data_IF_392475628446
#
_entry.id   IF_392475628446
#
_cell.length_a   1.000
_cell.length_b   1.000
_cell.length_c   1.000
_cell.angle_alpha   90.00
_cell.angle_beta   90.00
_cell.angle_gamma   90.00
#
_symmetry.space_group_name_H-M   'P 1'
#
loop_
_entity.id
_entity.type
_entity.pdbx_description
1 polymer ?
#
# COMPACT_ATOMS: atom_id res chain seq x y z
N UNK A 1 -3.60 15.29 22.60
CA UNK A 1 -3.44 15.64 21.11
C UNK A 1 -2.18 16.52 21.18
N UNK A 2 -1.34 16.34 21.60
CA UNK A 2 0.32 17.28 20.75
C UNK A 2 0.41 16.76 19.37
N UNK A 3 1.31 17.26 19.12
CA UNK A 3 2.17 17.03 17.59
C UNK A 3 2.56 15.87 18.11
N UNK A 4 3.61 15.73 18.93
CA UNK A 4 4.34 14.49 18.73
C UNK A 4 3.73 12.89 18.96
N UNK A 5 2.25 13.46 19.42
CA UNK A 5 1.44 12.11 19.62
C UNK A 5 0.45 11.85 17.80
N UNK A 6 0.50 12.86 17.32
CA UNK A 6 0.32 12.99 16.25
C UNK A 6 1.68 12.35 14.77
N UNK A 7 2.67 12.90 15.30
CA UNK A 7 4.11 12.01 15.05
C UNK A 7 3.67 10.53 14.79
N UNK A 8 3.20 9.96 16.17
CA UNK A 8 3.60 8.36 16.57
C UNK A 8 2.53 7.74 15.84
N UNK A 9 1.37 8.57 15.68
CA UNK A 9 0.13 8.11 15.22
C UNK A 9 0.07 7.71 13.41
N UNK A 10 0.21 9.21 13.14
CA UNK A 10 0.62 9.58 11.44
C UNK A 10 2.04 8.44 10.90
N UNK A 11 2.99 8.51 11.97
CA UNK A 11 4.18 8.19 11.17
C UNK A 11 4.03 6.31 11.18
N UNK A 12 3.29 5.81 11.88
CA UNK A 12 2.76 3.87 11.68
C UNK A 12 2.52 3.73 9.86
N UNK A 13 2.09 4.73 9.14
CA UNK A 13 1.84 4.89 7.75
C UNK A 13 3.13 5.11 6.80
N UNK A 14 3.59 6.52 7.87
CA UNK A 14 4.99 6.56 6.75
C UNK A 14 5.73 7.59 7.09
N UNK A 15 7.05 8.23 6.63
CA UNK A 15 8.17 8.77 7.63
C UNK A 15 7.04 10.62 6.77
N UNK A 16 7.05 11.04 8.32
CA UNK A 16 6.50 12.63 8.07
C UNK A 16 7.31 13.94 6.80
N UNK A 17 6.96 14.26 6.38
CA UNK A 17 7.59 15.75 6.45
C UNK A 17 6.96 17.06 7.13
N UNK A 18 6.00 16.97 7.37
CA UNK A 18 5.72 18.25 8.43
C UNK A 18 4.26 17.66 9.50
N UNK A 19 4.16 17.93 10.39
CA UNK A 19 3.02 17.84 11.32
C UNK A 19 2.47 18.97 11.95
N UNK A 20 1.57 19.92 12.14
CA UNK A 20 0.85 20.90 12.41
C UNK A 20 -0.69 21.03 13.00
N UNK A 21 -0.66 21.94 14.19
CA UNK A 21 -1.62 21.46 14.99
C UNK A 21 -2.21 22.90 14.87
N UNK A 22 -3.56 23.14 14.51
CA UNK A 22 -3.54 24.75 13.84
C UNK A 22 -5.04 25.04 15.17
N UNK A 23 -3.72 25.78 16.34
CA UNK A 23 -4.70 25.82 17.74
C UNK A 23 -5.77 27.50 17.53
N UNK A 24 -6.71 27.03 18.18
CA UNK A 24 -8.00 28.09 18.13
C UNK A 24 -7.34 29.27 18.85
N UNK A 25 -7.72 30.53 17.47
CA UNK A 25 -7.32 31.75 17.80
C UNK A 25 -8.35 32.68 18.99
N UNK A 26 -9.88 32.66 18.45
CA UNK A 26 -10.53 33.22 18.73
C UNK A 26 -11.29 32.53 19.86
N UNK A 27 -12.11 33.30 21.13
CA UNK A 27 -13.34 32.47 21.91
C UNK A 27 -13.99 31.75 21.28
N UNK A 28 -14.50 32.01 19.95
CA UNK A 28 -15.69 31.02 19.19
C UNK A 28 -15.03 29.53 18.84
N UNK A 29 -13.90 29.69 18.66
CA UNK A 29 -13.04 28.85 18.28
C UNK A 29 -12.67 27.39 19.24
N UNK A 30 -12.19 28.23 20.03
CA UNK A 30 -12.01 27.62 21.71
C UNK A 30 -13.32 26.74 22.62
N UNK A 31 -14.36 27.48 22.36
CA UNK A 31 -15.83 26.85 22.53
C UNK A 31 -16.33 25.45 21.52
N UNK A 32 -15.53 25.30 20.59
CA UNK A 32 -15.67 24.33 20.10
C UNK A 32 -15.14 23.22 20.15
N UNK A 33 -14.21 22.80 20.67
CA UNK A 33 -13.91 21.90 21.82
C UNK A 33 -12.94 20.72 20.18
N UNK A 34 -12.59 21.60 19.16
CA UNK A 34 -12.03 21.03 17.88
C UNK A 34 -10.87 21.28 17.49
N UNK A 35 -9.56 20.79 17.37
CA UNK A 35 -8.76 21.59 16.98
C UNK A 35 -8.33 20.86 15.33
N UNK A 36 -8.31 21.51 14.66
CA UNK A 36 -7.81 21.41 13.00
C UNK A 36 -5.79 20.50 12.35
N UNK A 37 -5.71 20.25 12.25
CA UNK A 37 -4.28 19.93 11.84
C UNK A 37 -3.64 19.73 10.59
N UNK A 38 -2.80 19.99 9.90
CA UNK A 38 -2.19 19.69 8.60
C UNK A 38 -0.85 18.48 9.05
N UNK A 39 -0.82 17.30 8.60
CA UNK A 39 0.18 16.17 8.46
C UNK A 39 0.50 16.38 7.00
N UNK A 40 1.76 16.20 6.62
CA UNK A 40 2.05 15.79 5.08
C UNK A 40 3.17 14.95 5.23
N UNK A 41 2.97 13.99 4.44
CA UNK A 41 4.08 12.60 4.23
C UNK A 41 5.36 12.82 3.36
N UNK A 42 5.75 12.16 3.58
CA UNK A 42 7.03 12.10 2.34
C UNK A 42 6.68 11.86 1.14
N UNK A 43 5.71 10.75 0.82
CA UNK A 43 5.11 10.41 -0.13
C UNK A 43 3.83 10.44 -0.32
N UNK A 44 3.04 10.07 -1.24
CA UNK A 44 1.67 10.37 -1.25
C UNK A 44 1.19 9.18 -0.96
N UNK A 45 1.86 8.02 -1.32
CA UNK A 45 0.64 6.73 -1.10
C UNK A 45 0.93 6.51 0.55
N UNK A 46 1.66 6.73 1.10
CA UNK A 46 1.73 7.18 3.05
C UNK A 46 0.05 7.61 3.31
N UNK A 47 0.27 9.10 2.62
CA UNK A 47 -0.94 9.89 2.99
C UNK A 47 -2.62 9.05 2.82
N UNK A 48 -2.22 8.38 1.33
CA UNK A 48 -3.77 7.70 0.85
C UNK A 48 -3.79 6.68 2.12
N UNK A 49 -3.10 6.31 2.76
CA UNK A 49 -3.00 4.93 3.47
C UNK A 49 -3.79 5.59 5.14
N UNK A 50 -2.82 6.71 5.23
CA UNK A 50 -3.55 7.05 6.58
C UNK A 50 -4.62 7.51 6.43
N UNK A 51 -5.32 8.42 5.10
CA UNK A 51 -6.93 9.08 5.37
C UNK A 51 -7.54 7.71 5.09
N UNK A 52 -7.35 6.47 4.72
CA UNK A 52 -8.28 5.02 4.29
C UNK A 52 -8.22 5.20 5.73
N UNK A 53 -7.15 4.41 6.32
CA UNK A 53 -7.10 4.03 7.80
C UNK A 53 -8.10 4.87 8.65
N UNK A 54 -7.55 5.94 9.25
CA UNK A 54 -7.78 7.10 10.43
C UNK A 54 -9.65 7.62 10.02
N UNK A 55 -9.94 7.70 8.77
CA UNK A 55 -10.75 8.57 8.42
C UNK A 55 -12.45 8.06 9.04
N UNK A 56 -12.44 8.82 9.94
CA UNK A 56 -13.97 8.17 10.46
C UNK A 56 -13.39 7.42 11.58
N UNK A 57 -12.14 7.11 11.94
CA UNK A 57 -12.31 6.43 13.31
C UNK A 57 -11.58 7.50 14.65
N UNK A 58 -11.90 6.84 15.79
CA UNK A 58 -11.79 7.39 17.07
C UNK A 58 -9.85 7.28 17.68
N UNK A 59 -9.27 8.59 17.10
CA UNK A 59 -7.59 8.68 17.36
C UNK A 59 -7.78 9.60 18.88
N UNK A 60 -7.35 8.90 20.07
CA UNK A 60 -6.99 9.45 21.54
C UNK A 60 -8.44 10.56 21.91
N UNK A 61 -9.64 9.96 21.32
CA UNK A 61 -11.11 10.40 21.82
C UNK A 61 -11.80 11.32 21.33
N UNK A 62 -11.00 11.35 19.96
CA UNK A 62 -11.37 12.51 19.26
C UNK A 62 -12.10 12.03 17.78
N UNK A 63 -12.71 12.29 17.01
CA UNK A 63 -13.17 11.53 15.62
C UNK A 63 -12.48 12.14 15.20
N UNK A 64 -11.45 11.37 13.82
CA UNK A 64 -10.72 11.64 12.72
C UNK A 64 -11.63 12.02 11.52
N UNK A 65 -11.56 13.36 11.51
CA UNK A 65 -11.94 13.89 9.54
C UNK A 65 -10.87 14.80 8.95
N UNK A 66 -10.55 13.81 7.91
CA UNK A 66 -9.62 13.90 6.92
C UNK A 66 -9.93 14.54 5.36
N UNK A 67 -9.68 14.86 4.98
CA UNK A 67 -9.76 15.98 3.32
C UNK A 67 -8.04 16.21 2.84
N UNK A 68 -7.93 16.02 1.81
CA UNK A 68 -6.57 16.06 0.84
C UNK A 68 -6.63 17.89 0.76
N UNK A 69 -5.45 18.11 1.82
CA UNK A 69 -4.68 19.66 1.44
C UNK A 69 -4.15 20.21 0.42
N UNK A 70 -4.16 21.52 -0.05
CA UNK A 70 -2.78 22.22 -0.79
C UNK A 70 -1.43 21.56 -0.69
N UNK A 71 -0.59 20.64 -1.42
CA UNK A 71 0.43 19.94 -1.83
C UNK A 71 1.46 21.13 -1.18
N UNK A 72 2.09 20.96 -0.39
CA UNK A 72 3.58 21.54 0.31
C UNK A 72 4.58 21.50 -0.16
N UNK A 73 5.60 22.27 -0.20
CA UNK A 73 7.15 21.66 -0.88
C UNK A 73 7.44 20.78 0.37
N UNK A 74 8.28 19.72 0.16
CA UNK A 74 8.64 18.52 0.98
C UNK A 74 9.93 18.84 1.34
N UNK A 75 10.37 18.86 2.97
CA UNK A 75 11.93 19.32 3.32
C UNK A 75 12.74 17.43 2.46
N UNK A 76 13.91 18.14 2.17
CA UNK A 76 14.98 16.93 2.02
C UNK A 76 15.00 15.73 3.32
N UNK A 77 14.71 16.41 4.71
CA UNK A 77 15.00 15.27 5.58
C UNK A 77 12.92 15.40 6.05
N UNK A 78 12.79 14.05 6.52
CA UNK A 78 11.49 14.21 7.50
C UNK A 78 11.50 14.59 8.91
N UNK A 79 10.42 15.43 9.27
CA UNK A 79 10.29 15.44 10.71
C UNK A 79 10.37 14.68 11.68
N UNK A 80 9.48 13.84 11.51
CA UNK A 80 9.35 12.09 11.92
C UNK A 80 9.79 10.92 11.04
N UNK A 81 10.70 10.20 11.21
CA UNK A 81 11.21 8.76 10.82
C UNK A 81 10.31 7.31 11.44
N UNK A 82 9.94 6.71 10.96
CA UNK A 82 9.62 5.69 11.79
C UNK A 82 10.16 4.48 12.28
N UNK A 83 10.46 4.34 13.69
CA UNK A 83 11.21 3.79 14.07
C UNK A 83 11.75 2.11 13.28
N UNK A 84 10.62 1.56 12.62
CA UNK A 84 11.12 0.63 11.68
C UNK A 84 11.85 0.97 10.46
N UNK A 85 11.66 1.79 9.37
CA UNK A 85 12.79 2.75 8.30
C UNK A 85 13.37 3.23 9.08
N UNK A 86 13.91 3.61 10.44
CA UNK A 86 15.54 4.33 10.98
C UNK A 86 15.90 2.38 11.04
N UNK A 87 15.44 1.56 11.65
CA UNK A 87 16.51 0.33 11.44
C UNK A 87 16.81 -0.26 10.22
N UNK A 88 15.97 0.03 9.25
CA UNK A 88 16.61 -0.29 7.38
C UNK A 88 17.67 0.60 7.49
N UNK A 89 17.48 1.84 8.13
CA UNK A 89 18.96 2.50 7.82
C UNK A 89 20.25 2.11 8.18
N UNK A 90 20.19 1.12 8.92
CA UNK A 90 21.20 0.71 10.21
C UNK A 90 21.89 -0.03 9.69
N UNK A 91 23.29 -0.83 9.81
CA UNK A 91 24.15 -1.41 9.14
C UNK A 91 23.55 -3.01 9.75
N UNK A 92 23.46 -4.39 9.35
CA UNK A 92 23.13 -5.49 9.77
C UNK A 92 24.51 -5.76 10.81
N UNK A 93 23.93 -6.30 11.65
CA UNK A 93 24.93 -6.95 12.62
C UNK A 93 25.67 -8.35 12.03
N UNK A 94 27.15 -8.14 12.26
CA UNK A 94 28.26 -8.85 12.43
C UNK A 94 27.68 -10.62 11.81
N UNK A 95 28.26 -10.91 10.79
CA UNK A 95 28.03 -12.11 10.11
C UNK A 95 29.39 -12.96 9.84
N UNK A 96 30.11 -12.21 10.21
CA UNK A 96 31.81 -12.80 9.94
C UNK A 96 31.82 -13.16 8.08
N UNK A 97 31.33 -13.03 7.47
CA UNK A 97 31.14 -13.02 5.83
C UNK A 97 31.99 -11.54 5.38
N UNK A 98 32.85 -11.69 4.40
CA UNK A 98 33.81 -10.88 4.17
C UNK A 98 32.41 -9.80 3.95
N UNK A 99 32.56 -8.38 3.87
CA UNK A 99 31.82 -7.38 3.66
C UNK A 99 30.66 -7.47 4.11
N UNK A 100 30.88 -8.30 5.72
CA UNK A 100 29.67 -8.62 6.42
C UNK A 100 28.49 -8.60 5.72
N UNK A 101 28.39 -9.70 4.44
CA UNK A 101 27.12 -10.44 3.59
C UNK A 101 26.32 -10.94 4.81
N UNK A 102 25.18 -10.65 4.70
CA UNK A 102 24.36 -11.74 5.10
C UNK A 102 23.66 -12.51 4.57
N UNK A 103 23.86 -14.09 5.39
CA UNK A 103 22.93 -15.18 4.53
C UNK A 103 21.86 -15.12 4.68
N UNK A 104 21.44 -15.83 3.45
CA UNK A 104 19.63 -15.80 3.06
C UNK A 104 18.96 -16.15 4.31
N UNK A 105 19.37 -18.18 4.84
CA UNK A 105 19.11 -18.94 5.77
C UNK A 105 20.08 -18.31 7.34
N UNK A 106 19.53 -17.56 8.33
CA UNK A 106 19.81 -17.03 9.30
C UNK A 106 20.16 -18.04 10.48
N UNK A 107 21.09 -18.14 10.98
CA UNK A 107 21.57 -18.80 12.51
C UNK A 107 21.77 -19.94 11.76
N UNK A 108 22.48 -20.07 10.95
CA UNK A 108 23.42 -21.79 10.93
C UNK A 108 24.98 -21.51 11.00
N UNK A 109 25.82 -22.12 12.09
CA UNK A 109 27.00 -22.11 11.94
C UNK A 109 27.72 -21.64 10.53
N UNK A 110 29.17 -20.64 10.13
CA UNK A 110 29.50 -20.60 9.32
C UNK A 110 30.31 -21.79 8.68
N UNK A 111 30.00 -22.64 8.01
CA UNK A 111 31.37 -23.78 7.57
C UNK A 111 32.64 -22.95 7.37
N UNK A 112 33.53 -23.92 7.40
CA UNK A 112 34.93 -23.21 7.27
C UNK A 112 35.20 -22.45 5.71
N UNK A 113 36.05 -21.52 5.99
CA UNK A 113 36.50 -21.10 4.79
C UNK A 113 36.91 -21.90 3.69
N UNK A 114 36.80 -21.76 2.46
CA UNK A 114 36.98 -22.40 1.34
C UNK A 114 36.45 -23.61 0.84
N UNK A 115 35.31 -23.66 1.95
CA UNK A 115 34.80 -25.13 1.56
C UNK A 115 33.48 -24.90 0.14
N UNK A 116 33.30 -26.03 -0.30
CA UNK A 116 31.83 -25.19 -1.48
C UNK A 116 30.60 -25.10 -0.76
N UNK A 117 30.67 -25.55 0.32
CA UNK A 117 29.24 -25.00 1.11
C UNK A 117 29.64 -23.77 1.81
N UNK A 118 30.75 -23.29 2.00
CA UNK A 118 30.76 -21.60 2.10
C UNK A 118 31.01 -20.58 1.21
N UNK A 119 31.02 -21.10 0.22
CA UNK A 119 31.27 -20.56 -1.84
C UNK A 119 29.56 -20.27 -2.27
N UNK A 120 29.03 -21.95 -1.64
CA UNK A 120 27.90 -21.57 -2.04
C UNK A 120 26.83 -20.46 -1.05
N UNK A 121 27.01 -20.34 0.00
CA UNK A 121 26.54 -19.53 0.75
C UNK A 121 26.82 -18.03 0.54
N UNK A 122 28.33 -18.06 0.39
CA UNK A 122 28.58 -16.70 -0.07
C UNK A 122 28.34 -16.19 -1.30
N UNK A 123 27.78 -16.66 -2.61
CA UNK A 123 27.54 -16.46 -3.53
C UNK A 123 25.81 -16.16 -3.41
N UNK A 124 25.23 -16.74 -2.28
CA UNK A 124 23.58 -16.34 -2.28
C UNK A 124 23.54 -15.54 -1.18
N UNK A 125 24.33 -14.58 -0.54
CA UNK A 125 24.61 -13.38 0.62
C UNK A 125 24.44 -12.38 -0.09
N UNK A 126 23.92 -11.46 0.84
CA UNK A 126 23.67 -10.36 0.30
C UNK A 126 24.39 -9.14 1.31
N UNK A 127 24.75 -8.30 0.37
CA UNK A 127 25.75 -6.92 1.34
C UNK A 127 25.11 -6.00 1.00
N UNK A 128 24.41 -5.67 1.88
CA UNK A 128 23.41 -4.39 2.49
C UNK A 128 24.68 -3.02 2.42
N UNK A 129 24.57 -2.27 2.02
CA UNK A 129 25.40 -0.77 1.47
C UNK A 129 24.44 0.30 2.61
N UNK A 130 25.36 0.54 3.37
CA UNK A 130 24.58 1.65 4.11
C UNK A 130 25.58 3.10 3.95
N UNK A 131 25.23 4.20 4.08
CA UNK A 131 26.40 5.31 3.91
C UNK A 131 26.10 5.96 5.47
N UNK A 132 27.73 6.38 5.41
CA UNK A 132 28.00 6.62 7.14
C UNK A 132 27.30 8.11 7.39
N UNK A 133 26.88 7.69 8.66
CA UNK A 133 26.04 9.09 9.29
C UNK A 133 27.19 10.17 9.66
N UNK A 134 28.51 9.73 9.71
CA UNK A 134 29.45 11.22 10.80
C UNK A 134 29.70 11.60 8.92
N UNK A 135 29.60 13.40 8.94
CA UNK A 135 29.85 13.58 8.08
C UNK A 135 31.28 13.99 7.91
N UNK A 136 32.00 13.93 8.69
CA UNK A 136 34.01 14.03 8.60
C UNK A 136 33.99 12.62 7.45
N UNK A 137 33.99 11.49 8.24
CA UNK A 137 33.85 10.10 7.58
C UNK A 137 33.64 10.14 6.36
N UNK A 138 32.60 10.49 6.40
CA UNK A 138 32.00 10.75 4.43
C UNK A 138 32.96 11.27 3.54
N UNK A 139 32.85 13.05 3.90
CA UNK A 139 33.64 13.45 3.52
C UNK A 139 35.04 12.88 3.16
N UNK A 140 35.62 12.35 3.95
CA UNK A 140 37.05 11.97 3.95
C UNK A 140 37.35 10.53 3.06
N UNK A 141 36.01 9.57 3.18
CA UNK A 141 35.64 8.63 2.22
C UNK A 141 35.78 9.34 1.16
N UNK A 142 34.86 10.14 0.48
CA UNK A 142 34.29 10.77 -0.74
C UNK A 142 35.64 10.93 -1.79
N UNK A 143 36.54 12.11 -0.65
CA UNK A 143 38.26 12.30 -1.01
C UNK A 143 39.12 11.33 -1.16
N UNK A 144 38.94 10.45 -0.54
CA UNK A 144 39.97 9.42 -0.94
C UNK A 144 39.26 8.66 -2.45
N UNK A 145 38.01 8.33 -2.47
CA UNK A 145 37.85 7.84 -3.53
C UNK A 145 38.00 8.88 -4.99
N UNK A 146 38.20 10.33 -4.74
CA UNK A 146 38.49 10.94 -6.11
C UNK A 146 39.62 11.08 -6.43
N UNK A 147 40.65 10.82 -5.72
CA UNK A 147 42.05 10.24 -5.40
C UNK A 147 42.31 9.31 -5.87
N UNK A 148 41.71 7.98 -5.37
CA UNK A 148 42.00 6.35 -6.23
C UNK A 148 41.35 6.96 -7.61
N UNK A 149 40.47 6.91 -7.93
CA UNK A 149 39.58 7.36 -9.51
C UNK A 149 40.79 8.11 -10.03
N UNK A 150 41.71 9.02 -9.41
CA UNK A 150 42.20 9.87 -10.34
C UNK A 150 43.75 9.12 -10.71
N UNK A 151 44.32 8.64 -9.22
CA UNK A 151 46.11 8.47 -9.49
C UNK A 151 45.93 6.87 -9.39
N UNK A 152 45.07 6.42 -9.50
CA UNK A 152 45.07 4.78 -9.75
C UNK A 152 45.14 4.12 -8.08
N UNK A 153 44.98 2.64 -8.30
CA UNK A 153 44.97 1.67 -6.66
C UNK A 153 46.11 1.73 -6.34
N UNK A 154 47.61 2.40 -6.85
CA UNK A 154 48.87 2.38 -6.36
C UNK A 154 48.68 3.87 -5.00
N UNK A 155 48.03 4.70 -5.22
CA UNK A 155 47.61 5.77 -4.62
C UNK A 155 46.98 4.99 -2.77
N UNK A 156 45.89 4.63 -2.95
CA UNK A 156 45.37 3.75 -2.31
C UNK A 156 46.01 2.81 -1.18
N UNK A 157 47.33 2.15 -1.98
CA UNK A 157 47.96 1.44 -1.00
C UNK A 157 49.34 2.62 -0.28
N UNK A 158 49.73 3.28 -0.84
CA UNK A 158 50.45 4.72 -0.28
C UNK A 158 49.59 5.02 0.73
N UNK A 159 48.54 5.30 0.82
CA UNK A 159 47.60 6.06 1.99
C UNK A 159 47.30 4.86 3.10
N UNK A 160 47.49 3.31 2.60
CA UNK A 160 47.03 2.26 3.77
C UNK A 160 48.54 2.37 4.57
N UNK A 161 49.92 2.48 4.13
CA UNK A 161 50.48 2.20 4.37
C UNK A 161 51.18 3.21 5.32
N UNK A 162 51.10 4.60 4.85
CA UNK A 162 51.06 6.17 5.72
C UNK A 162 50.12 6.30 6.84
N UNK A 163 49.15 6.29 6.62
CA UNK A 163 47.84 5.85 7.48
C UNK A 163 47.61 4.97 8.36
N UNK A 164 48.21 4.11 8.19
CA UNK A 164 48.02 2.58 9.35
C UNK A 164 47.53 3.10 10.79
N UNK A 165 48.16 3.58 11.39
CA UNK A 165 48.15 3.90 12.78
C UNK A 165 46.81 5.58 13.18
N UNK A 166 46.31 5.88 12.05
CA UNK A 166 45.39 6.86 11.78
C UNK A 166 44.32 6.20 11.89
N UNK A 167 43.42 6.45 13.30
CA UNK A 167 41.54 6.05 13.43
C UNK A 167 40.83 6.54 11.97
N UNK A 168 40.81 8.15 11.28
CA UNK A 168 40.08 8.05 10.62
C UNK A 168 40.47 7.61 8.99
N UNK A 169 41.69 6.38 8.52
CA UNK A 169 41.41 5.87 7.81
C UNK A 169 41.25 4.00 8.01
N UNK A 170 40.67 3.94 9.35
CA UNK A 170 40.40 2.84 9.57
C UNK A 170 39.56 2.15 8.97
N UNK A 171 38.59 2.77 7.80
CA UNK A 171 37.95 2.61 7.23
C UNK A 171 38.36 1.36 5.91
N UNK A 172 39.60 1.79 5.83
CA UNK A 172 40.70 1.18 4.45
C UNK A 172 41.25 -0.16 5.24
N UNK A 173 41.23 -0.71 6.58
CA UNK A 173 41.84 -1.65 6.86
C UNK A 173 40.39 -3.04 7.33
N UNK A 174 39.71 -2.39 8.26
CA UNK A 174 38.50 -3.47 8.27
C UNK A 174 37.35 -3.64 6.99
N UNK A 175 37.60 -4.65 6.69
CA UNK A 175 36.81 -5.40 6.03
C UNK A 175 35.50 -5.41 5.82
N UNK A 176 34.92 -5.52 7.18
CA UNK A 176 33.75 -5.70 7.71
C UNK A 176 32.86 -4.62 8.03
N UNK A 177 33.65 -3.70 8.22
CA UNK A 177 33.15 -2.09 9.16
C UNK A 177 32.02 -1.67 7.70
N UNK A 178 30.92 -0.97 8.02
CA UNK A 178 29.72 -0.32 7.15
C UNK A 178 30.91 0.72 6.30
N UNK A 179 31.94 1.43 6.94
CA UNK A 179 32.36 2.23 6.49
C UNK A 179 33.47 1.67 4.83
N UNK A 180 33.71 0.45 5.24
CA UNK A 180 34.64 0.11 4.25
C UNK A 180 33.72 -0.60 3.38
N UNK A 181 32.62 -0.84 3.70
CA UNK A 181 31.65 -1.47 2.84
C UNK A 181 30.79 -0.63 1.86
N UNK A 182 30.98 0.62 1.98
CA UNK A 182 30.14 1.95 1.55
C UNK A 182 31.24 2.23 0.36
N UNK A 183 32.96 2.75 1.16
CA UNK A 183 33.73 2.66 0.27
C UNK A 183 34.12 2.13 -0.98
N UNK A 184 33.89 0.65 -0.73
CA UNK A 184 34.33 -0.03 -1.85
C UNK A 184 33.32 -0.04 -2.86
N UNK A 185 31.59 0.02 -2.29
CA UNK A 185 30.95 0.02 -3.58
C UNK A 185 30.73 1.54 -4.00
N UNK A 186 30.99 2.09 -3.23
CA UNK A 186 30.82 3.69 -4.18
C UNK A 186 32.10 3.89 -5.04
N UNK A 187 33.30 3.53 -4.79
CA UNK A 187 34.50 2.97 -5.72
C UNK A 187 33.94 2.78 -7.02
N UNK A 188 33.65 1.33 -6.70
CA UNK A 188 32.87 0.96 -7.72
C UNK A 188 31.63 1.13 -8.73
N UNK A 189 30.40 1.87 -8.04
CA UNK A 189 29.49 2.85 -8.51
C UNK A 189 30.09 4.24 -9.26
N UNK A 190 31.11 4.95 -9.03
CA UNK A 190 32.04 5.99 -9.79
C UNK A 190 32.24 5.23 -10.83
N UNK A 191 33.39 4.27 -10.92
CA UNK A 191 34.47 3.20 -11.73
C UNK A 191 33.54 2.96 -13.14
N UNK A 192 31.98 2.85 -12.86
CA UNK A 192 30.90 2.14 -13.54
C UNK A 192 29.99 2.98 -14.20
N UNK A 193 30.56 4.30 -13.90
CA UNK A 193 30.44 5.81 -14.63
C UNK A 193 28.82 6.11 -13.92
N UNK A 194 28.58 5.84 -13.02
CA UNK A 194 27.19 6.38 -12.01
C UNK A 194 27.68 8.09 -11.66
N UNK A 195 26.94 8.63 -11.38
CA UNK A 195 27.41 10.27 -11.51
C UNK A 195 27.32 10.17 -9.68
N UNK A 196 28.13 11.57 -8.88
CA UNK A 196 28.00 11.23 -7.54
C UNK A 196 26.57 11.41 -6.65
N UNK A 197 25.88 12.51 -7.52
CA UNK A 197 24.46 12.49 -6.85
C UNK A 197 23.52 11.18 -7.32
N UNK A 198 23.85 10.31 -8.29
CA UNK A 198 22.77 9.56 -8.99
C UNK A 198 23.33 8.59 -9.52
N UNK A 199 22.99 7.04 -8.45
CA UNK A 199 23.61 5.60 -9.26
C UNK A 199 22.18 4.75 -9.40
N UNK A 200 22.94 3.90 -9.41
CA UNK A 200 21.68 2.30 -10.14
C UNK A 200 21.58 2.01 -8.42
N UNK A 201 19.90 1.54 -8.38
CA UNK A 201 19.56 1.05 -7.15
C UNK A 201 19.55 -0.63 -7.52
N UNK A 202 19.65 -1.28 -8.69
CA UNK A 202 19.43 -2.81 -8.63
C UNK A 202 20.40 -3.71 -7.84
N UNK A 203 20.42 -4.43 -7.29
CA UNK A 203 21.14 -5.97 -6.76
C UNK A 203 22.22 -5.82 -7.74
N UNK A 204 23.50 -6.19 -7.44
CA UNK A 204 24.48 -6.71 -8.55
C UNK A 204 25.60 -7.61 -8.04
N UNK A 205 26.47 -8.23 -8.98
CA UNK A 205 27.60 -8.65 -8.36
C UNK A 205 28.90 -8.15 -8.68
N UNK A 206 29.82 -7.41 -7.50
CA UNK A 206 30.72 -6.79 -7.67
C UNK A 206 31.76 -7.92 -8.30
N UNK A 207 31.79 -9.17 -8.02
CA UNK A 207 33.19 -10.26 -8.15
C UNK A 207 32.06 -11.55 -8.82
N UNK A 208 33.04 -11.83 -9.51
CA UNK A 208 32.34 -13.96 -9.98
C UNK A 208 32.57 -14.56 -8.75
N UNK A 209 30.81 -15.27 -8.59
CA UNK A 209 31.11 -16.16 -6.92
C UNK A 209 30.92 -15.51 -6.51
N UNK A 210 30.66 -13.84 -5.93
CA UNK A 210 30.80 -13.36 -4.45
C UNK A 210 29.31 -12.60 -4.54
N UNK A 211 29.48 -12.42 -3.02
CA UNK A 211 27.57 -11.44 -2.88
C UNK A 211 27.08 -10.33 -3.54
N UNK A 212 26.00 -10.64 -3.64
CA UNK A 212 25.27 -9.65 -4.38
C UNK A 212 24.99 -8.80 -3.10
N UNK A 213 25.12 -7.49 -3.74
CA UNK A 213 25.86 -5.86 -3.69
C UNK A 213 24.36 -5.65 -3.50
N UNK A 214 23.68 -5.10 -2.45
CA UNK A 214 22.39 -3.91 -2.63
C UNK A 214 22.67 -2.35 -2.35
N UNK A 215 22.36 -1.41 -3.53
CA UNK A 215 23.21 -0.31 -3.12
C UNK A 215 22.22 0.40 -1.90
N UNK A 216 22.61 1.81 -1.66
CA UNK A 216 21.73 2.18 -0.98
C UNK A 216 20.83 2.98 -0.92
N UNK A 217 19.78 3.35 -0.94
CA UNK A 217 18.13 4.16 -1.55
C UNK A 217 19.42 6.19 -1.49
N UNK A 218 18.58 6.15 -2.94
CA UNK A 218 19.21 7.58 -2.98
C UNK A 218 18.45 8.83 -1.88
N UNK A 219 17.36 8.55 -1.55
CA UNK A 219 16.49 9.08 -0.73
C UNK A 219 15.73 8.02 0.22
N UNK A 220 15.97 7.39 1.15
CA UNK A 220 15.33 6.44 1.91
C UNK A 220 14.08 6.49 2.38
N UNK A 221 13.65 7.66 2.39
CA UNK A 221 12.01 8.24 2.64
C UNK A 221 11.22 8.87 1.41
N UNK A 222 12.08 9.74 0.58
CA UNK A 222 10.59 9.59 -0.63
C UNK A 222 10.32 8.41 -1.06
N UNK A 223 10.99 7.35 -1.19
CA UNK A 223 9.93 5.91 -1.56
C UNK A 223 8.49 5.44 -0.49
N UNK A 224 8.49 6.24 0.67
CA UNK A 224 7.64 5.92 1.95
C UNK A 224 7.77 4.60 2.17
N UNK A 225 6.64 4.63 3.33
CA UNK A 225 7.23 3.01 4.01
C UNK A 225 6.81 1.47 3.21
N UNK A 226 8.23 0.85 2.78
CA UNK A 226 7.96 -0.22 2.66
C UNK A 226 7.13 -0.96 2.35
N UNK A 227 6.35 -1.84 1.86
CA UNK A 227 4.71 -2.90 1.95
C UNK A 227 5.03 -4.04 2.77
N UNK A 228 6.19 -4.21 2.99
CA UNK A 228 6.43 -5.28 4.55
C UNK A 228 6.73 -4.96 5.45
N UNK A 229 6.42 -3.72 5.86
CA UNK A 229 7.15 -2.93 7.09
C UNK A 229 5.56 -2.04 7.62
N UNK A 230 4.67 -2.08 6.61
CA UNK A 230 3.43 -1.33 6.85
C UNK A 230 2.60 -2.80 7.57
N UNK A 231 2.44 -2.42 8.90
CA UNK A 231 1.91 -3.13 9.97
C UNK A 231 0.00 -3.55 9.22
N UNK A 232 0.45 -4.59 9.29
CA UNK A 232 -1.24 -4.82 8.76
C UNK A 232 -1.89 -4.71 9.98
N UNK A 233 -2.30 -3.37 10.51
CA UNK A 233 -2.93 -2.77 11.45
C UNK A 233 -4.17 -3.80 12.16
N UNK A 234 -3.87 -4.76 12.87
CA UNK A 234 -5.42 -5.53 13.23
C UNK A 234 -6.26 -5.95 11.84
N UNK A 235 -6.39 -7.01 11.85
CA UNK A 235 -7.47 -8.05 10.93
C UNK A 235 -8.57 -8.02 11.82
N UNK A 236 -9.27 -6.54 11.99
CA UNK A 236 -10.45 -6.19 11.69
C UNK A 236 -10.87 -6.08 10.31
N UNK A 237 -11.71 -6.80 10.04
CA UNK A 237 -12.20 -6.59 8.16
C UNK A 237 -11.99 -5.54 8.13
N UNK A 238 -11.67 -4.68 7.42
CA UNK A 238 -11.53 -3.54 6.72
C UNK A 238 -12.28 -3.88 5.26
N UNK A 239 -13.81 -3.24 4.87
CA UNK A 239 -14.23 -2.91 3.69
C UNK A 239 -13.24 -3.18 2.75
N UNK A 240 -13.20 -4.51 2.29
CA UNK A 240 -12.36 -4.81 0.85
C UNK A 240 -12.78 -3.92 -0.37
N UNK A 241 -11.37 -2.94 -0.61
CA UNK A 241 -11.67 -2.07 -2.04
C UNK A 241 -12.70 -2.76 -2.74
N UNK A 242 -13.18 -2.04 -3.38
CA UNK A 242 -14.50 -2.67 -4.13
C UNK A 242 -13.83 -3.56 -5.37
N UNK A 243 -13.78 -4.88 -5.17
CA UNK A 243 -13.28 -5.74 -6.88
C UNK A 243 -13.52 -5.13 -7.62
N UNK A 244 -12.76 -5.14 -8.84
CA UNK A 244 -12.66 -4.71 -10.13
C UNK A 244 -14.04 -5.40 -10.23
N UNK A 245 -14.84 -4.32 -11.04
CA UNK A 245 -17.05 -5.28 -11.16
C UNK A 245 -17.62 -5.32 -9.68
N UNK A 246 -17.42 -4.47 -8.90
CA UNK A 246 -18.08 -4.59 -7.51
C UNK A 246 -18.90 -3.13 -7.21
N UNK A 247 -19.63 -2.96 -6.72
CA UNK A 247 -20.69 -1.84 -5.93
C UNK A 247 -19.76 -0.98 -4.96
N UNK A 248 -19.99 0.05 -5.49
CA UNK A 248 -19.58 1.15 -3.98
C UNK A 248 -20.41 0.92 -2.65
N UNK A 249 -20.33 1.16 -1.75
CA UNK A 249 -21.38 1.19 -0.77
C UNK A 249 -22.56 2.08 -1.23
N UNK A 250 -22.36 3.42 -1.66
CA UNK A 250 -23.16 4.41 -2.13
C UNK A 250 -23.80 3.79 -3.26
N UNK A 251 -23.23 3.04 -4.36
CA UNK A 251 -24.29 2.52 -5.46
C UNK A 251 -24.90 1.48 -5.00
N UNK A 252 -24.22 0.34 -3.94
CA UNK A 252 -25.30 -0.65 -3.58
C UNK A 252 -26.50 0.13 -2.40
N UNK A 253 -26.46 0.65 -1.68
CA UNK A 253 -27.52 1.31 -0.79
C UNK A 253 -28.68 2.53 -1.97
N UNK A 254 -27.82 2.60 -3.15
CA UNK A 254 -28.50 3.25 -4.25
C UNK A 254 -29.20 2.11 -4.57
N UNK A 255 -29.20 0.93 -4.88
CA UNK A 255 -29.62 -0.06 -5.52
C UNK A 255 -30.82 -0.85 -4.39
N UNK A 256 -30.32 -0.75 -3.47
CA UNK A 256 -31.54 -1.37 -2.54
C UNK A 256 -32.68 0.04 -2.37
N UNK A 257 -32.47 0.82 -2.49
CA UNK A 257 -33.49 1.77 -2.28
C UNK A 257 -34.58 1.71 -3.60
N UNK A 258 -33.67 1.83 -4.91
CA UNK A 258 -34.56 1.32 -5.82
C UNK A 258 -36.04 0.53 -6.17
N UNK A 259 -34.74 -0.86 -5.15
CA UNK A 259 -35.55 -2.34 -5.07
C UNK A 259 -36.87 -2.08 -4.24
N UNK A 260 -36.05 -1.63 -3.15
CA UNK A 260 -36.90 -1.15 -1.88
C UNK A 260 -38.31 -0.37 -2.71
N UNK A 261 -37.91 0.56 -3.07
CA UNK A 261 -39.22 2.06 -3.52
C UNK A 261 -39.56 1.22 -5.29
N UNK A 262 -39.48 0.29 -6.29
CA UNK A 262 -39.63 -0.13 -7.06
C UNK A 262 -41.19 -0.42 -6.90
N UNK A 263 -41.55 0.22 -8.13
CA UNK A 263 -43.46 -0.21 -8.75
C UNK A 263 -43.04 -1.09 -10.11
N UNK A 264 -44.64 -1.02 -10.42
CA UNK A 264 -44.74 -2.07 -11.77
C UNK A 264 -45.16 -0.88 -12.64
N UNK A 265 -44.90 0.47 -12.57
CA UNK A 265 -45.21 1.30 -13.60
C UNK A 265 -43.62 1.44 -14.73
N UNK A 266 -43.75 1.59 -16.06
CA UNK A 266 -43.26 1.15 -17.27
C UNK A 266 -42.22 2.17 -16.57
N UNK A 267 -42.17 3.05 -16.24
CA UNK A 267 -41.07 4.48 -16.10
C UNK A 267 -40.28 4.19 -15.20
N UNK A 268 -40.58 3.47 -13.61
CA UNK A 268 -39.85 2.99 -12.61
C UNK A 268 -38.99 2.12 -12.95
N UNK A 269 -39.46 0.74 -13.83
CA UNK A 269 -38.82 -0.12 -14.67
C UNK A 269 -37.79 0.21 -15.29
N UNK A 270 -37.74 1.02 -16.29
CA UNK A 270 -37.05 2.14 -17.27
C UNK A 270 -36.34 2.41 -16.34
N UNK A 271 -36.15 3.32 -15.41
CA UNK A 271 -35.26 3.74 -14.88
C UNK A 271 -34.22 3.16 -13.76
N UNK A 272 -35.13 1.79 -13.61
CA UNK A 272 -34.32 0.98 -12.79
C UNK A 272 -33.36 0.22 -13.39
N UNK A 273 -33.43 -0.43 -14.85
CA UNK A 273 -32.83 -0.60 -15.78
C UNK A 273 -31.65 0.12 -16.41
N UNK A 274 -32.06 0.92 -16.51
CA UNK A 274 -30.71 2.14 -16.99
C UNK A 274 -29.70 1.94 -15.61
N UNK A 275 -30.01 2.37 -14.33
CA UNK A 275 -29.50 2.28 -13.22
C UNK A 275 -28.23 1.15 -13.39
N UNK A 276 -28.86 -0.33 -14.04
CA UNK A 276 -28.53 -1.85 -13.84
C UNK A 276 -27.32 -1.51 -14.92
N UNK A 277 -27.75 -1.26 -15.99
CA UNK A 277 -27.19 -1.18 -17.31
C UNK A 277 -25.89 0.02 -16.82
N UNK A 278 -25.85 0.99 -16.83
CA UNK A 278 -24.65 1.99 -16.75
C UNK A 278 -23.84 1.45 -15.52
N UNK A 279 -24.24 0.32 -14.61
CA UNK A 279 -23.07 -0.65 -13.09
C UNK A 279 -22.99 -1.61 -13.91
N UNK A 280 -22.80 -2.11 -15.61
CA UNK A 280 -23.04 -3.06 -15.61
C UNK A 280 -21.26 -3.97 -15.48
N UNK A 281 -20.31 -3.14 -15.00
CA UNK A 281 -19.36 -4.10 -14.30
C UNK A 281 -19.24 -4.38 -13.07
N UNK A 282 -20.38 -4.36 -12.13
CA UNK A 282 -20.93 -4.76 -11.38
C UNK A 282 -22.28 -6.35 -11.50
N UNK A 283 -22.30 -6.73 -12.44
CA UNK A 283 -23.24 -7.29 -12.96
C UNK A 283 -23.69 -8.62 -12.41
N UNK A 284 -22.41 -9.05 -11.12
CA UNK A 284 -22.55 -10.41 -10.51
C UNK A 284 -23.40 -9.87 -9.37
N UNK A 285 -22.98 -9.16 -8.73
CA UNK A 285 -23.59 -8.26 -7.71
C UNK A 285 -24.64 -7.37 -7.50
N UNK A 286 -25.40 -7.37 -8.45
CA UNK A 286 -26.46 -6.59 -9.24
C UNK A 286 -27.55 -7.93 -9.26
N UNK A 287 -27.20 -9.47 -9.60
CA UNK A 287 -28.16 -9.88 -10.02
C UNK A 287 -28.50 -10.64 -8.53
N UNK A 288 -26.74 -10.74 -7.63
CA UNK A 288 -27.41 -11.20 -6.50
C UNK A 288 -28.40 -10.02 -5.90
N UNK A 289 -28.37 -8.85 -5.42
CA UNK A 289 -28.93 -7.56 -5.14
C UNK A 289 -30.44 -8.35 -5.52
N UNK A 290 -30.83 -8.25 -7.06
CA UNK A 290 -32.17 -8.61 -7.26
C UNK A 290 -32.57 -9.93 -6.74
N UNK A 291 -32.08 -11.07 -6.54
CA UNK A 291 -32.46 -12.31 -6.68
C UNK A 291 -32.88 -12.43 -4.82
N UNK A 292 -32.33 -11.84 -4.15
CA UNK A 292 -31.92 -11.73 -2.82
C UNK A 292 -33.37 -10.89 -2.01
N UNK A 293 -33.50 -9.67 -3.07
CA UNK A 293 -34.72 -9.28 -3.14
C UNK A 293 -35.79 -10.23 -2.86
N UNK A 294 -35.71 -10.98 -4.10
CA UNK A 294 -36.95 -11.50 -4.75
C UNK A 294 -37.50 -12.65 -3.46
N UNK A 295 -36.55 -13.67 -2.69
CA UNK A 295 -36.32 -14.24 -1.35
C UNK A 295 -37.12 -13.99 -0.62
N UNK A 296 -36.76 -12.26 -0.03
CA UNK A 296 -37.52 -12.07 1.24
C UNK A 296 -39.15 -11.97 0.92
N UNK A 297 -39.43 -12.87 2.31
CA UNK A 297 -40.94 -13.80 1.92
C UNK A 297 -41.71 -12.26 2.62
N UNK A 298 -41.19 -11.38 3.27
CA UNK A 298 -42.27 -9.90 3.71
C UNK A 298 -42.40 -8.89 2.76
N UNK A 299 -41.81 -9.59 1.55
CA UNK A 299 -41.75 -8.28 0.56
C UNK A 299 -42.97 -8.66 -0.30
N UNK A 300 -43.96 -7.14 -0.17
CA UNK A 300 -45.55 -7.39 -1.06
C UNK A 300 -45.11 -7.83 -2.64
N UNK A 301 -46.29 -8.33 -2.54
CA UNK A 301 -46.43 -9.46 -4.20
C UNK A 301 -46.25 -7.78 -5.39
N UNK A 302 -46.92 -6.87 -5.48
CA UNK A 302 -46.88 -6.13 -6.59
C UNK A 302 -45.29 -5.62 -6.12
N UNK A 303 -44.66 -5.27 -5.37
CA UNK A 303 -42.80 -5.40 -5.46
C UNK A 303 -42.38 -6.40 -6.10
N UNK A 304 -42.75 -7.72 -6.04
CA UNK A 304 -42.14 -8.99 -6.35
C UNK A 304 -42.03 -9.06 -8.03
N UNK A 305 -43.73 -8.66 -8.67
CA UNK A 305 -43.81 -8.48 -9.99
C UNK A 305 -42.95 -7.14 -10.26
N UNK A 306 -43.08 -5.73 -9.86
CA UNK A 306 -41.99 -5.07 -10.24
C UNK A 306 -40.64 -5.62 -10.64
N UNK A 307 -40.02 -6.35 -9.67
CA UNK A 307 -38.53 -6.82 -9.47
C UNK A 307 -38.42 -8.15 -10.73
N UNK A 308 -39.98 -8.36 -10.74
CA UNK A 308 -40.15 -9.74 -12.17
C UNK A 308 -39.36 -8.77 -13.41
N UNK A 309 -40.45 -7.66 -13.38
CA UNK A 309 -40.26 -6.87 -14.89
C UNK A 309 -38.80 -6.60 -14.98
N UNK A 310 -38.35 -5.59 -13.58
CA UNK A 310 -37.32 -5.49 -14.18
C UNK A 310 -35.88 -6.22 -14.74
N UNK A 311 -35.98 -7.78 -13.88
CA UNK A 311 -34.99 -8.78 -14.65
C UNK A 311 -35.62 -8.69 -16.01
N UNK A 312 -36.87 -8.88 -16.63
CA UNK A 312 -36.88 -9.65 -18.00
C UNK A 312 -36.64 -7.90 -18.75
N UNK A 313 -36.63 -6.49 -18.22
CA UNK A 313 -35.94 -5.59 -19.47
C UNK A 313 -34.60 -5.40 -18.96
N UNK A 314 -33.71 -5.94 -18.02
CA UNK A 314 -32.33 -5.96 -18.03
C UNK A 314 -31.78 -7.00 -19.12
N UNK A 315 -32.41 -8.70 -19.26
CA UNK A 315 -32.24 -9.62 -19.88
C UNK A 315 -32.37 -9.48 -21.28
N UNK A 316 -33.61 -8.31 -21.72
CA UNK A 316 -33.53 -7.97 -22.89
C UNK A 316 -32.68 -7.01 -23.37
N UNK A 317 -32.21 -6.33 -22.72
CA UNK A 317 -31.31 -5.19 -22.94
C UNK A 317 -29.80 -5.55 -22.84
N UNK A 318 -29.75 -6.39 -22.02
CA UNK A 318 -28.27 -7.38 -21.78
C UNK A 318 -27.60 -7.61 -22.99
N UNK A 319 -27.90 -7.47 -24.24
CA UNK A 319 -27.56 -7.84 -25.86
C UNK A 319 -26.82 -6.74 -26.24
N UNK A 320 -27.31 -5.56 -25.50
CA UNK A 320 -26.70 -3.96 -26.04
C UNK A 320 -25.59 -4.27 -26.31
N UNK A 321 -24.80 -3.29 -27.03
CA UNK A 321 -23.36 -3.06 -27.48
C UNK A 321 -22.73 -2.56 -25.96
N UNK A 322 -23.21 -2.80 -24.54
CA UNK A 322 -22.53 -2.04 -23.25
C UNK A 322 -21.53 -3.09 -22.86
N UNK A 323 -20.44 -2.45 -22.43
CA UNK A 323 -19.41 -3.17 -22.26
C UNK A 323 -19.91 -4.19 -20.70
N UNK A 324 -19.65 -5.35 -20.80
CA UNK A 324 -20.09 -6.28 -19.22
C UNK A 324 -21.46 -6.46 -19.31
N UNK A 325 -22.32 -6.09 -20.03
CA UNK A 325 -23.88 -6.03 -19.99
C UNK A 325 -24.46 -7.66 -20.09
N UNK A 326 -23.45 -8.69 -21.05
CA UNK A 326 -23.31 -9.76 -21.09
C UNK A 326 -23.23 -10.54 -20.22
N UNK A 327 -22.79 -10.19 -19.01
CA UNK A 327 -22.60 -10.80 -17.57
C UNK A 327 -24.28 -11.12 -16.84
N UNK A 328 -25.19 -10.16 -17.57
CA UNK A 328 -26.30 -10.07 -16.41
C UNK A 328 -27.06 -11.14 -17.47
N UNK A 329 -26.96 -11.74 -18.46
CA UNK A 329 -27.67 -12.98 -19.09
C UNK A 329 -27.04 -14.50 -18.17
N UNK A 330 -25.67 -14.45 -17.76
CA UNK A 330 -25.20 -15.84 -17.39
C UNK A 330 -25.39 -15.58 -15.59
N UNK A 331 -25.63 -14.39 -15.13
CA UNK A 331 -26.00 -14.38 -13.99
C UNK A 331 -27.14 -14.62 -13.25
N UNK A 332 -28.30 -14.29 -14.51
CA UNK A 332 -29.79 -14.74 -13.74
C UNK A 332 -29.93 -15.99 -14.58
N UNK A 333 -29.29 -16.09 -15.68
CA UNK A 333 -29.62 -18.28 -15.64
C UNK A 333 -28.71 -19.03 -14.58
N UNK A 334 -28.68 -18.65 -13.64
CA UNK A 334 -28.04 -19.46 -12.76
C UNK A 334 -29.36 -19.15 -11.20
N UNK A 335 -29.60 -18.19 -11.50
CA UNK A 335 -30.61 -17.79 -10.00
C UNK A 335 -32.01 -17.36 -10.94
N UNK A 336 -32.63 -17.71 -11.89
CA UNK A 336 -33.96 -17.75 -12.08
C UNK A 336 -34.85 -18.91 -11.90
N UNK A 337 -34.16 -20.29 -11.60
CA UNK A 337 -34.60 -21.49 -10.60
C UNK A 337 -35.16 -21.09 -9.44
N UNK A 338 -34.33 -20.59 -8.51
CA UNK A 338 -34.37 -19.96 -7.43
C UNK A 338 -35.39 -18.98 -6.95
N UNK A 339 -35.33 -17.99 -8.17
CA UNK A 339 -36.06 -17.22 -8.12
C UNK A 339 -37.59 -16.92 -8.12
N UNK A 340 -37.88 -18.22 -9.50
CA UNK A 340 -39.07 -18.94 -9.78
C UNK A 340 -39.74 -19.35 -8.18
N UNK A 341 -38.94 -20.16 -7.60
CA UNK A 341 -39.26 -21.24 -6.56
C UNK A 341 -39.89 -19.91 -5.27
N UNK A 342 -39.18 -19.44 -4.90
CA UNK A 342 -39.18 -18.35 -4.08
C UNK A 342 -40.55 -17.39 -4.34
N UNK A 343 -40.48 -16.96 -5.45
CA UNK A 343 -42.02 -16.27 -5.92
C UNK A 343 -43.50 -17.41 -5.98
N UNK A 344 -43.11 -18.58 -6.16
CA UNK A 344 -44.18 -20.07 -6.67
C UNK A 344 -44.20 -19.82 -4.92
N UNK A 345 -43.06 -20.25 -3.65
CA UNK A 345 -43.73 -20.62 -2.42
C UNK A 345 -44.54 -19.56 -2.36
N UNK A 346 -43.83 -18.13 -2.42
CA UNK A 346 -44.81 -16.53 -2.16
C UNK A 346 -46.22 -16.87 -2.24
N UNK A 347 -46.57 -17.17 -3.50
CA UNK A 347 -47.75 -17.43 -4.59
C UNK A 347 -48.75 -18.37 -3.52
N UNK A 348 -47.94 -19.55 -3.17
CA UNK A 348 -48.62 -20.83 -2.25
C UNK A 348 -49.40 -20.57 -1.05
N UNK A 349 -48.56 -19.55 -0.49
CA UNK A 349 -48.96 -19.19 0.65
C UNK A 349 -49.74 -17.87 0.83
N UNK A 350 -50.65 -17.13 -0.59
CA UNK A 350 -51.44 -16.54 -0.28
C UNK A 350 -53.01 -16.91 -0.13
N UNK A 351 -53.23 -16.68 1.40
CA UNK A 351 -55.08 -17.71 1.88
C UNK A 351 -56.34 -17.19 1.02
N UNK A 352 -55.55 -16.17 0.33
CA UNK A 352 -56.77 -15.68 -0.14
C UNK A 352 -57.20 -15.57 -1.86
N UNK A 353 -58.13 -16.08 -2.75
CA UNK A 353 -58.25 -16.48 -3.94
C UNK A 353 -58.37 -15.36 -4.89
N UNK A 354 -58.97 -14.26 -4.48
CA UNK A 354 -58.77 -12.88 -4.84
C UNK A 354 -57.35 -12.15 -5.16
N UNK A 355 -56.63 -12.30 -3.90
CA UNK A 355 -55.23 -11.77 -4.07
C UNK A 355 -54.56 -12.56 -4.52
N UNK A 356 -54.63 -13.89 -5.44
CA UNK A 356 -54.23 -15.09 -6.16
C UNK A 356 -53.87 -14.43 -7.52
N UNK A 357 -55.51 -14.30 -7.62
CA UNK A 357 -55.58 -13.65 -9.28
C UNK A 357 -55.34 -12.42 -9.72
N UNK A 358 -54.69 -11.60 -8.21
CA UNK A 358 -54.12 -10.28 -9.27
C UNK A 358 -52.06 -10.79 -9.72
N UNK A 359 -52.13 -11.95 -9.50
CA UNK A 359 -50.38 -12.88 -9.34
C UNK A 359 -50.21 -13.35 -10.96
N UNK A 360 -51.29 -14.17 -11.27
CA UNK A 360 -51.25 -14.48 -12.78
C UNK A 360 -51.19 -13.51 -13.68
#
# INVERSE_FOLDING_TARGET
MTEQELCEEFGRFGPLASVKIMWPRSQEERLRRRNCGFVAFMNRKDGERAIKTLNGTEVMGFEMKMGWGKAVPIPPHPVYIPPAMVELTLPPPPSGLPFNAQPKEGGRPLPPSHTPQFDKILSSAVVKVVIPTERNLLSLIHRMIEFVVREGPMFEAMIMNRELNNPMFRFLFENQSPAHVYYRWRLFSILQGDHPNKWRTQEFRMFKGGSLWKPPPMNPYLQGMPEELVEKASASPLPEEPKKGALSDNQRDKLEDVLRNLTPERTAIAEAMIYCMEHAEAAQEIVDCIAESLSIVQTPLHKKVARLYLISDILHNCSVRVANASFFRKGFQAKLPDIFKDVHDCFSAIEGRLKAEQFK
#
